data_IF_680301177188
#
_entry.id   IF_680301177188
#
_cell.length_a   1.000
_cell.length_b   1.000
_cell.length_c   1.000
_cell.angle_alpha   90.00
_cell.angle_beta   90.00
_cell.angle_gamma   90.00
#
_symmetry.space_group_name_H-M   'P 1'
#
loop_
_entity.id
_entity.type
_entity.pdbx_description
1 polymer ?
#
# COMPACT_ATOMS: atom_id res chain seq x y z
N UNK A 1 -47.14 -26.19 -24.78
CA UNK A 1 -46.53 -24.48 -25.10
C UNK A 1 -46.73 -24.00 -23.75
N UNK A 2 -45.54 -23.92 -22.98
CA UNK A 2 -45.67 -22.52 -22.09
C UNK A 2 -44.45 -23.42 -21.13
N UNK A 3 -43.67 -23.51 -21.77
CA UNK A 3 -41.99 -24.04 -20.91
C UNK A 3 -41.12 -22.77 -19.78
N UNK A 4 -41.85 -22.60 -18.57
CA UNK A 4 -40.63 -21.46 -17.60
C UNK A 4 -39.90 -22.12 -17.22
N UNK A 5 -38.53 -22.19 -17.79
CA UNK A 5 -37.54 -22.42 -17.07
C UNK A 5 -37.29 -21.37 -15.90
N UNK A 6 -37.63 -21.89 -14.68
CA UNK A 6 -36.63 -21.42 -13.57
C UNK A 6 -34.97 -21.83 -13.92
N UNK A 7 -34.61 -20.42 -13.81
CA UNK A 7 -33.06 -20.81 -13.77
C UNK A 7 -32.54 -19.28 -12.77
N UNK A 8 -32.36 -20.21 -11.36
CA UNK A 8 -31.80 -19.96 -10.35
C UNK A 8 -30.60 -19.89 -10.64
N UNK A 9 -29.43 -19.39 -11.23
CA UNK A 9 -28.02 -19.41 -10.60
C UNK A 9 -27.34 -18.55 -10.59
N UNK A 10 -27.69 -17.88 -8.97
CA UNK A 10 -26.60 -16.90 -8.43
C UNK A 10 -25.14 -17.85 -8.51
N UNK A 11 -24.56 -17.72 -9.69
CA UNK A 11 -22.58 -17.60 -9.44
C UNK A 11 -21.90 -16.87 -8.47
N UNK A 12 -22.83 -17.29 -7.14
CA UNK A 12 -21.36 -16.70 -6.32
C UNK A 12 -20.52 -17.45 -5.77
N UNK A 13 -19.52 -17.73 -7.74
CA UNK A 13 -17.65 -17.94 -7.42
C UNK A 13 -17.62 -17.15 -5.86
N UNK A 14 -17.36 -18.22 -4.64
CA UNK A 14 -16.21 -17.89 -3.54
C UNK A 14 -15.19 -17.95 -3.88
N UNK A 15 -14.55 -16.39 -4.55
CA UNK A 15 -13.35 -16.08 -4.97
C UNK A 15 -12.64 -16.61 -3.22
N UNK A 16 -11.48 -17.69 -3.58
CA UNK A 16 -10.95 -18.02 -1.63
C UNK A 16 -10.24 -16.06 -1.41
N UNK A 17 -10.19 -16.29 0.05
CA UNK A 17 -9.99 -14.60 -0.03
C UNK A 17 -8.57 -15.08 -0.05
N UNK A 18 -7.82 -14.09 -0.76
CA UNK A 18 -6.10 -13.61 -0.90
C UNK A 18 -6.20 -13.68 0.33
N UNK A 19 -4.84 -14.45 1.23
CA UNK A 19 -4.20 -14.26 2.70
C UNK A 19 -3.32 -13.13 2.59
N UNK A 20 -3.49 -12.33 3.68
CA UNK A 20 -2.59 -11.43 3.50
C UNK A 20 -1.06 -11.77 3.83
N UNK A 21 -0.50 -10.87 2.94
CA UNK A 21 1.04 -11.41 3.01
C UNK A 21 2.00 -11.97 4.62
N UNK A 22 3.06 -12.81 4.75
CA UNK A 22 3.50 -12.66 5.95
C UNK A 22 5.03 -11.97 5.66
N UNK A 23 4.82 -10.69 6.34
CA UNK A 23 5.97 -9.74 5.98
C UNK A 23 6.78 -9.92 6.87
N UNK A 24 8.50 -9.74 6.77
CA UNK A 24 9.66 -9.68 7.50
C UNK A 24 10.14 -8.96 8.65
N UNK A 25 9.56 -7.33 8.54
CA UNK A 25 9.18 -6.96 9.74
C UNK A 25 8.03 -6.44 10.09
N UNK A 26 8.09 -5.78 11.64
CA UNK A 26 6.97 -5.52 11.90
C UNK A 26 6.59 -3.97 11.28
N UNK A 27 5.90 -3.62 10.90
CA UNK A 27 5.19 -2.51 10.12
C UNK A 27 4.10 -1.72 10.97
N UNK A 28 3.85 -0.53 11.65
CA UNK A 28 3.37 0.20 12.65
C UNK A 28 3.12 1.14 11.65
N UNK A 29 1.81 2.05 11.51
CA UNK A 29 0.20 0.73 11.77
C UNK A 29 0.17 -0.45 10.90
N UNK A 30 0.95 -0.55 9.81
CA UNK A 30 0.74 -1.76 8.89
C UNK A 30 -0.38 -1.61 7.80
N UNK A 31 -1.19 -3.37 7.86
CA UNK A 31 -2.33 -3.15 7.00
C UNK A 31 -3.40 -2.71 7.89
N UNK A 32 -3.73 -1.48 6.89
CA UNK A 32 -5.25 -0.47 8.27
C UNK A 32 -6.37 -0.39 6.80
N UNK A 33 -7.15 -0.16 7.44
CA UNK A 33 -8.63 0.25 6.17
C UNK A 33 -8.93 1.65 6.75
N UNK A 34 -8.52 2.61 6.46
CA UNK A 34 -9.17 3.88 6.57
C UNK A 34 -9.75 4.65 5.34
N UNK A 35 -10.92 5.00 5.46
CA UNK A 35 -11.75 5.85 4.67
C UNK A 35 -11.97 7.23 4.75
N UNK A 36 -11.41 8.24 4.14
CA UNK A 36 -11.28 9.28 3.80
C UNK A 36 -12.52 10.05 3.06
N UNK A 37 -13.31 9.90 2.93
CA UNK A 37 -14.42 10.04 2.10
C UNK A 37 -14.30 11.51 1.46
N UNK A 38 -13.66 12.12 2.13
CA UNK A 38 -14.17 13.90 2.20
C UNK A 38 -12.36 14.09 0.87
N UNK A 39 -11.26 13.13 1.31
CA UNK A 39 -10.39 13.19 0.25
C UNK A 39 -10.02 12.36 -0.40
N UNK A 40 -11.04 11.15 -0.68
CA UNK A 40 -11.45 10.44 -1.86
C UNK A 40 -10.55 9.44 -1.48
N UNK A 41 -10.03 8.89 -0.64
CA UNK A 41 -9.31 7.73 -0.97
C UNK A 41 -9.54 6.92 0.62
N UNK A 42 -9.09 5.30 0.15
CA UNK A 42 -9.41 4.47 1.69
C UNK A 42 -7.66 4.15 1.58
N UNK A 43 -7.24 4.68 2.85
CA UNK A 43 -5.50 3.76 3.10
C UNK A 43 -5.88 2.45 3.54
N UNK A 44 -4.81 1.37 2.76
CA UNK A 44 -4.88 0.03 2.81
C UNK A 44 -3.58 -0.49 3.58
N UNK A 45 -2.33 0.27 3.34
CA UNK A 45 -1.01 0.14 4.26
C UNK A 45 -0.27 1.46 4.91
N UNK A 46 0.43 1.19 5.49
CA UNK A 46 1.39 2.53 6.43
C UNK A 46 2.45 1.85 6.74
N UNK A 47 3.70 1.82 6.12
CA UNK A 47 4.76 1.47 7.41
C UNK A 47 5.96 3.12 7.16
N UNK A 48 6.33 3.48 8.36
CA UNK A 48 7.50 3.75 8.47
C UNK A 48 8.93 3.60 8.63
N UNK A 49 10.11 3.83 8.02
CA UNK A 49 11.20 3.05 8.11
C UNK A 49 12.07 4.39 9.08
N UNK A 50 12.61 4.30 10.06
CA UNK A 50 12.94 5.69 10.72
C UNK A 50 14.03 6.05 10.83
N UNK A 51 14.92 4.95 10.68
CA UNK A 51 16.18 5.11 10.09
C UNK A 51 16.51 6.24 9.14
N UNK A 52 15.64 5.83 8.18
CA UNK A 52 16.07 6.61 7.15
C UNK A 52 14.72 7.86 6.83
N UNK A 53 13.92 8.01 7.63
CA UNK A 53 12.83 8.89 7.89
C UNK A 53 12.04 8.77 6.26
N UNK A 54 11.59 7.33 6.06
CA UNK A 54 10.65 7.08 4.92
C UNK A 54 9.26 6.62 5.08
N UNK A 55 8.62 7.51 4.87
CA UNK A 55 6.74 6.93 5.11
C UNK A 55 6.41 6.45 3.58
N UNK A 56 5.58 4.95 3.65
CA UNK A 56 5.50 4.45 2.98
C UNK A 56 3.69 4.64 2.91
N UNK A 57 3.21 4.80 1.75
CA UNK A 57 1.24 4.75 2.13
C UNK A 57 1.07 4.34 0.83
N UNK A 58 0.27 3.12 1.41
CA UNK A 58 -0.63 2.45 -0.13
C UNK A 58 -2.30 2.61 0.23
N UNK A 59 -2.88 3.20 -1.11
CA UNK A 59 -4.29 3.28 -0.94
C UNK A 59 -5.25 3.80 -2.08
N UNK A 60 -6.69 3.26 -2.17
CA UNK A 60 -6.90 3.44 -3.50
C UNK A 60 -7.55 4.85 -3.67
N UNK A 61 -7.35 5.53 -4.51
CA UNK A 61 -8.03 6.86 -4.12
C UNK A 61 -9.01 6.84 -6.02
N UNK A 62 -9.79 7.83 -5.66
CA UNK A 62 -10.97 8.22 -6.66
C UNK A 62 -11.40 9.69 -6.85
N UNK A 63 -10.36 10.59 -6.17
CA UNK A 63 -11.12 11.75 -6.04
C UNK A 63 -9.83 12.79 -5.97
N UNK A 64 -8.80 12.65 -7.23
CA UNK A 64 -7.75 13.41 -7.86
C UNK A 64 -8.45 14.47 -8.25
N UNK A 65 -8.12 15.81 -8.22
CA UNK A 65 -8.63 17.02 -9.25
C UNK A 65 -7.71 16.52 -10.34
N UNK A 66 -8.75 16.56 -11.76
CA UNK A 66 -8.52 16.01 -12.80
C UNK A 66 -8.44 14.69 -13.42
N UNK A 67 -8.45 13.72 -12.21
CA UNK A 67 -8.89 12.24 -13.08
C UNK A 67 -10.07 11.76 -12.46
N UNK A 68 -10.78 11.15 -13.13
CA UNK A 68 -11.86 10.17 -12.77
C UNK A 68 -11.46 9.20 -12.39
N UNK A 69 -10.58 8.34 -12.68
CA UNK A 69 -10.58 6.92 -12.58
C UNK A 69 -9.77 6.62 -10.96
N UNK A 70 -10.67 5.76 -10.55
CA UNK A 70 -10.33 5.16 -9.27
C UNK A 70 -9.39 4.67 -9.57
N UNK A 71 -7.82 4.34 -8.70
CA UNK A 71 -6.65 3.87 -8.46
C UNK A 71 -6.11 3.33 -7.35
N UNK A 72 -5.14 2.17 -7.87
CA UNK A 72 -4.05 2.11 -6.08
C UNK A 72 -2.87 3.23 -6.73
N UNK A 73 -2.78 3.87 -5.63
CA UNK A 73 -1.15 4.41 -5.52
C UNK A 73 -0.89 3.95 -4.86
N UNK A 74 0.69 3.92 -4.83
CA UNK A 74 1.93 3.57 -3.70
C UNK A 74 2.81 4.62 -4.12
N UNK A 75 2.82 5.60 -2.60
CA UNK A 75 4.39 6.28 -2.96
C UNK A 75 4.82 6.24 -1.77
N UNK A 76 6.14 7.03 -1.51
CA UNK A 76 7.08 6.82 -0.54
C UNK A 76 7.58 8.29 -0.20
N UNK A 77 7.42 8.84 1.26
CA UNK A 77 7.83 10.20 1.07
C UNK A 77 8.40 10.57 2.16
N UNK A 78 9.52 11.67 2.45
CA UNK A 78 10.08 11.82 3.26
C UNK A 78 9.54 12.09 4.73
N UNK A 79 9.79 11.12 5.99
CA UNK A 79 9.08 11.42 7.27
C UNK A 79 8.94 13.10 7.98
N UNK A 80 7.79 13.89 7.35
CA UNK A 80 7.93 15.10 7.85
C UNK A 80 8.83 16.00 7.26
N UNK A 81 8.95 17.23 7.44
CA UNK A 81 9.34 18.51 7.12
C UNK A 81 10.91 18.59 7.06
N UNK A 82 11.76 17.67 7.33
CA UNK A 82 13.23 17.99 7.70
C UNK A 82 14.32 17.38 7.01
N UNK A 83 15.11 18.17 6.31
CA UNK A 83 16.15 17.28 5.86
C UNK A 83 17.26 16.26 7.28
N UNK A 84 17.89 15.60 6.57
CA UNK A 84 18.95 14.99 7.37
C UNK A 84 20.03 16.17 7.38
N UNK A 85 19.97 16.40 8.66
CA UNK A 85 21.06 17.29 9.27
C UNK A 85 22.17 16.44 10.53
N UNK A 86 23.24 16.13 10.11
CA UNK A 86 24.10 15.39 11.00
C UNK A 86 24.58 17.00 11.56
N UNK A 87 24.86 15.92 12.65
CA UNK A 87 25.65 17.03 13.84
C UNK A 87 27.16 16.01 14.68
N UNK A 88 27.24 15.27 13.47
CA UNK A 88 28.31 14.39 14.02
C UNK A 88 28.88 13.84 13.23
N UNK A 89 30.33 13.42 12.62
CA UNK A 89 30.41 12.88 11.18
C UNK A 89 30.56 11.24 11.13
N UNK A 90 30.28 10.34 12.55
CA UNK A 90 29.94 9.12 13.01
C UNK A 90 28.53 9.12 12.28
N UNK A 91 27.38 9.48 12.23
CA UNK A 91 26.15 9.56 11.63
C UNK A 91 26.30 9.63 10.48
N UNK A 92 26.53 9.39 9.36
CA UNK A 92 26.82 9.03 8.25
C UNK A 92 26.96 6.96 8.00
N UNK A 93 28.00 6.84 9.09
CA UNK A 93 28.74 5.37 9.21
C UNK A 93 27.36 4.68 9.51
N UNK A 94 26.38 5.04 10.82
CA UNK A 94 25.94 4.64 11.54
C UNK A 94 24.64 4.22 10.90
N UNK A 95 23.97 5.48 9.85
CA UNK A 95 23.03 5.02 9.03
C UNK A 95 23.24 3.88 7.96
N UNK A 96 24.51 3.69 7.26
CA UNK A 96 25.06 3.24 6.70
C UNK A 96 24.68 1.48 7.38
N UNK A 97 24.92 1.40 8.50
CA UNK A 97 24.95 0.09 9.10
C UNK A 97 23.68 -0.60 9.71
N UNK A 98 22.58 0.55 9.22
CA UNK A 98 21.06 0.55 8.82
C UNK A 98 20.59 -0.07 7.25
N UNK A 99 21.55 -0.04 6.22
CA UNK A 99 21.17 -0.47 4.76
C UNK A 99 20.35 -1.78 4.90
N UNK A 100 20.50 -3.27 5.56
CA UNK A 100 20.25 -4.19 5.38
C UNK A 100 18.61 -4.64 6.46
N UNK A 101 18.50 -3.22 7.41
CA UNK A 101 17.25 -3.04 7.65
C UNK A 101 15.94 -2.59 6.22
N UNK A 102 16.79 -1.08 5.96
CA UNK A 102 15.79 -0.68 4.86
C UNK A 102 15.95 -1.57 3.26
N UNK A 103 16.64 -2.63 3.41
CA UNK A 103 16.68 -3.20 1.99
C UNK A 103 15.36 -4.56 2.36
N UNK A 104 15.43 -4.96 3.43
CA UNK A 104 13.90 -5.78 4.43
C UNK A 104 12.75 -4.87 4.21
N UNK A 105 12.80 -3.31 4.75
CA UNK A 105 11.76 -2.60 4.74
C UNK A 105 11.23 -2.85 3.04
N UNK A 106 12.19 -2.59 2.42
CA UNK A 106 11.65 -2.58 0.69
C UNK A 106 10.94 -3.44 -0.52
N UNK A 107 11.64 -4.93 0.73
CA UNK A 107 11.19 -5.78 0.34
C UNK A 107 10.06 -6.63 0.73
N UNK A 108 9.63 -6.21 1.77
CA UNK A 108 7.81 -5.92 2.48
C UNK A 108 7.06 -5.23 1.87
N UNK A 109 7.42 -3.65 1.31
CA UNK A 109 6.84 -3.13 0.34
C UNK A 109 6.59 -3.62 -0.99
N UNK A 110 7.51 -4.10 -1.13
CA UNK A 110 7.20 -4.63 -3.13
C UNK A 110 6.35 -5.69 -2.81
N UNK A 111 6.66 -6.79 -1.49
CA UNK A 111 5.30 -8.00 -1.21
C UNK A 111 3.72 -7.30 -0.94
N UNK A 112 3.75 -6.15 -0.33
CA UNK A 112 2.54 -5.40 -0.47
C UNK A 112 1.93 -4.52 -1.65
N UNK A 113 2.51 -4.12 -2.17
CA UNK A 113 2.34 -3.84 -3.65
C UNK A 113 1.63 -4.67 -4.34
N UNK A 114 2.39 -5.73 -4.55
CA UNK A 114 2.09 -7.20 -5.65
C UNK A 114 0.54 -7.55 -4.78
N UNK A 115 0.70 -8.05 -3.52
CA UNK A 115 -0.60 -8.38 -2.57
C UNK A 115 -1.47 -7.12 -3.02
N UNK A 116 -1.87 -6.26 -3.31
CA UNK A 116 -2.83 -5.35 -3.00
C UNK A 116 -3.47 -5.28 -4.78
N UNK A 117 -2.63 -5.30 -6.00
CA UNK A 117 -2.63 -5.51 -7.32
C UNK A 117 -3.43 -6.63 -7.41
N UNK A 118 -3.10 -7.40 -6.63
CA UNK A 118 -3.95 -8.67 -7.04
C UNK A 118 -5.03 -9.08 -5.99
N UNK A 119 -5.27 -7.96 -4.79
CA UNK A 119 -6.31 -8.08 -4.52
C UNK A 119 -7.47 -7.00 -5.11
N UNK A 120 -7.44 -6.43 -5.94
CA UNK A 120 -7.65 -5.06 -6.90
C UNK A 120 -7.26 -5.14 -8.60
N UNK A 121 -7.50 -6.55 -8.92
CA UNK A 121 -7.06 -6.84 -10.15
C UNK A 121 -7.42 -5.87 -10.98
N UNK A 122 -8.75 -5.42 -10.97
CA UNK A 122 -9.32 -4.21 -11.67
C UNK A 122 -9.26 -2.55 -11.56
N UNK A 123 -8.27 -2.24 -10.91
CA UNK A 123 -7.83 -0.69 -10.79
C UNK A 123 -6.39 -0.82 -11.49
N UNK A 124 -6.02 0.35 -12.32
CA UNK A 124 -5.10 0.76 -12.71
C UNK A 124 -4.03 0.85 -11.11
N UNK A 125 -2.94 0.92 -11.80
CA UNK A 125 -1.74 1.66 -10.73
C UNK A 125 -1.74 3.28 -11.47
N UNK A 126 -1.59 3.92 -10.27
CA UNK A 126 -1.45 5.03 -10.60
C UNK A 126 0.25 5.64 -11.05
N UNK A 127 0.43 6.00 -12.24
CA UNK A 127 1.74 6.54 -12.19
C UNK A 127 1.98 7.73 -11.87
N UNK A 128 2.31 8.90 -11.04
CA UNK A 128 2.66 10.04 -10.96
C UNK A 128 3.79 10.73 -11.51
#
# INVERSE_FOLDING_TARGET
>A
MKDNPDTNTSSSGTATPIPRPRLQLDHTPGFVHEEHTDQGDIVLFRSTQPDFKLDFQADISWFTEGDPQTALSFYMEPSGSNCWQFTDPDQPCDLADHCGELERWLDDIGTVCEYLQRLHPELPVLEC
#
